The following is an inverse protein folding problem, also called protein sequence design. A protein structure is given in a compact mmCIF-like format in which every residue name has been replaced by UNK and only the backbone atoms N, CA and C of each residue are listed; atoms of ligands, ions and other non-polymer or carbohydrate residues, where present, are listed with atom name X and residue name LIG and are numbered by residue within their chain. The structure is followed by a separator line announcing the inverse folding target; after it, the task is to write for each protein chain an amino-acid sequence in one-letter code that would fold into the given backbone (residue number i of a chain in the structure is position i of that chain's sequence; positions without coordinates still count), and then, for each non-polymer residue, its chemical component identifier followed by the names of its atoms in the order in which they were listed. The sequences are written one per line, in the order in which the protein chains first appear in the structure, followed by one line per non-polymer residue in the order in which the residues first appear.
data_IF_291054643958
#
_entry.id   IF_291054643958
#
_cell.length_a   1.000
_cell.length_b   1.000
_cell.length_c   1.000
_cell.angle_alpha   90.00
_cell.angle_beta   90.00
_cell.angle_gamma   90.00
#
_symmetry.space_group_name_H-M   'P 1'
#
loop_
_entity.id
_entity.type
_entity.pdbx_description
1 polymer ?
#
# COMPACT_ATOMS: atom_id res chain seq x y z
N UNK A 1 -5.07 -20.15 -18.55
CA UNK A 1 -4.28 -20.41 -16.80
C UNK A 1 -5.15 -19.33 -16.48
N UNK A 2 -5.53 -19.95 -14.82
CA UNK A 2 -6.27 -19.46 -13.86
C UNK A 2 -5.12 -18.27 -13.53
N UNK A 3 -5.47 -17.19 -13.75
CA UNK A 3 -4.33 -16.04 -13.05
C UNK A 3 -5.16 -15.79 -11.60
N UNK A 4 -3.81 -16.72 -10.71
CA UNK A 4 -4.64 -16.47 -8.92
C UNK A 4 -4.39 -15.45 -8.87
N UNK A 5 -5.61 -14.69 -8.10
CA UNK A 5 -6.27 -13.29 -7.67
C UNK A 5 -4.84 -12.89 -7.10
N UNK A 6 -4.49 -11.71 -7.16
CA UNK A 6 -3.50 -10.97 -6.69
C UNK A 6 -3.67 -10.75 -4.96
N UNK A 7 -2.65 -11.39 -4.51
CA UNK A 7 -2.84 -10.93 -2.57
C UNK A 7 -2.85 -9.60 -2.37
N UNK A 8 -4.28 -9.02 -1.90
CA UNK A 8 -4.54 -7.60 -1.56
C UNK A 8 -5.68 -7.52 -0.46
N UNK A 9 -5.85 -6.27 0.47
CA UNK A 9 -6.61 -6.04 1.09
C UNK A 9 -7.49 -4.02 0.94
N UNK A 10 -7.19 -4.03 -0.54
CA UNK A 10 -7.37 -3.24 -0.64
C UNK A 10 -9.01 -2.72 -0.35
N UNK A 11 -9.45 -1.66 0.25
CA UNK A 11 -10.04 -0.93 0.76
C UNK A 11 -11.73 -0.54 -0.46
N UNK A 12 -12.10 -1.12 -1.22
CA UNK A 12 -13.10 -0.85 -2.21
C UNK A 12 -14.40 -0.26 -2.22
N UNK A 13 -14.83 -0.11 -0.95
CA UNK A 13 -15.24 0.79 -0.67
C UNK A 13 -14.94 2.73 -0.35
N UNK A 14 -14.05 2.51 -0.63
CA UNK A 14 -13.83 4.03 -0.64
C UNK A 14 -13.82 4.64 -2.26
N UNK A 15 -13.79 3.91 -3.08
CA UNK A 15 -13.73 4.46 -4.71
C UNK A 15 -15.30 4.66 -4.49
N UNK A 16 -16.40 4.24 -3.73
CA UNK A 16 -17.66 5.16 -4.39
C UNK A 16 -17.81 6.52 -4.27
N UNK A 17 -18.50 7.23 -4.99
CA UNK A 17 -18.52 8.43 -5.58
C UNK A 17 -17.23 9.06 -6.22
N UNK A 18 -15.99 8.13 -5.65
CA UNK A 18 -14.84 8.77 -6.57
C UNK A 18 -15.18 8.63 -7.98
N UNK A 19 -14.68 10.67 -8.26
CA UNK A 19 -14.83 11.06 -9.73
C UNK A 19 -13.76 12.28 -9.75
N UNK A 20 -13.32 12.45 -10.67
CA UNK A 20 -12.60 13.23 -11.51
C UNK A 20 -11.37 12.94 -10.73
N UNK A 21 -10.00 13.50 -10.95
CA UNK A 21 -8.56 12.98 -10.71
C UNK A 21 -7.68 12.40 -11.61
N UNK A 22 -8.49 12.50 -12.58
CA UNK A 22 -7.57 11.30 -14.15
C UNK A 22 -6.28 12.06 -14.04
N UNK A 23 -5.95 13.34 -14.17
CA UNK A 23 -4.98 13.80 -14.00
C UNK A 23 -3.71 13.39 -12.97
N UNK A 24 -4.15 13.35 -11.64
CA UNK A 24 -3.41 12.41 -10.59
C UNK A 24 -2.86 11.50 -10.65
N UNK A 25 -4.12 10.34 -11.26
CA UNK A 25 -3.82 8.97 -11.57
C UNK A 25 -2.67 9.15 -12.96
N UNK A 26 -2.83 9.69 -13.94
CA UNK A 26 -2.03 9.56 -15.16
C UNK A 26 -0.39 10.04 -14.17
N UNK A 27 -0.09 10.63 -13.20
CA UNK A 27 0.91 11.03 -12.56
C UNK A 27 1.05 10.29 -11.63
N UNK A 28 0.37 9.31 -11.26
CA UNK A 28 0.64 7.95 -10.66
C UNK A 28 1.25 7.02 -10.86
N UNK A 29 0.21 6.79 -12.39
CA UNK A 29 0.43 5.74 -13.28
C UNK A 29 1.88 5.82 -13.54
N UNK A 30 2.12 6.96 -14.43
CA UNK A 30 3.86 7.19 -15.02
C UNK A 30 4.91 6.81 -13.89
N UNK A 31 4.17 7.41 -12.55
CA UNK A 31 5.90 6.80 -11.21
C UNK A 31 5.39 5.68 -10.59
N UNK A 32 4.59 5.08 -10.93
CA UNK A 32 4.55 3.38 -10.59
C UNK A 32 5.06 2.82 -11.44
N UNK A 33 5.04 2.88 -12.47
CA UNK A 33 5.13 1.97 -13.78
C UNK A 33 6.51 2.48 -14.83
N UNK A 34 6.80 3.76 -14.75
CA UNK A 34 7.85 4.44 -15.90
C UNK A 34 9.31 4.59 -15.27
N UNK A 35 9.68 3.40 -14.24
CA UNK A 35 11.65 3.76 -14.06
C UNK A 35 11.51 2.29 -13.47
N UNK A 36 13.00 1.79 -13.71
CA UNK A 36 13.76 0.88 -12.91
C UNK A 36 13.82 0.88 -11.30
N UNK A 37 14.00 1.53 -10.61
CA UNK A 37 14.13 2.18 -9.58
C UNK A 37 12.79 2.03 -8.76
N UNK A 38 12.80 1.63 -7.26
CA UNK A 38 11.74 1.16 -6.35
C UNK A 38 11.11 2.74 -5.95
N UNK A 39 10.07 3.19 -6.52
CA UNK A 39 9.58 4.30 -6.29
C UNK A 39 8.68 5.00 -4.63
N UNK A 40 9.33 5.57 -4.00
CA UNK A 40 8.46 5.98 -2.39
C UNK A 40 8.29 7.49 -2.82
N UNK A 41 6.44 7.21 -3.27
CA UNK A 41 5.54 8.03 -3.57
C UNK A 41 4.85 8.84 -2.37
N UNK A 42 5.19 10.47 -2.09
CA UNK A 42 4.08 10.57 -0.91
C UNK A 42 3.05 11.57 -1.51
N UNK A 43 2.00 11.13 -0.96
CA UNK A 43 0.73 11.93 -1.16
C UNK A 43 0.08 12.98 -0.18
N UNK A 44 0.19 14.12 -0.13
CA UNK A 44 0.00 15.16 1.04
C UNK A 44 -1.01 15.81 0.59
N UNK A 45 -1.92 16.59 1.17
CA UNK A 45 -2.77 17.14 1.01
C UNK A 45 -3.57 17.83 2.31
N UNK A 46 -4.59 18.37 2.54
CA UNK A 46 -5.40 18.97 3.49
C UNK A 46 -6.49 17.79 3.73
N UNK A 47 -6.82 17.52 5.37
CA UNK A 47 -8.09 16.61 5.52
C UNK A 47 -8.90 16.42 4.65
N UNK A 48 -9.92 15.80 4.15
CA UNK A 48 -11.14 15.09 3.30
C UNK A 48 -10.63 15.14 2.20
N UNK A 49 -9.39 15.66 1.26
CA UNK A 49 -9.12 16.11 -0.04
C UNK A 49 -9.23 14.74 -0.97
N UNK A 50 -9.65 13.58 0.01
CA UNK A 50 -9.49 12.10 -0.89
C UNK A 50 -8.45 11.54 -1.40
N UNK A 51 -7.33 12.01 -0.54
CA UNK A 51 -5.80 11.40 -0.83
C UNK A 51 -5.96 9.73 -0.57
N UNK A 52 -6.55 8.94 0.34
CA UNK A 52 -6.87 7.65 0.69
C UNK A 52 -7.50 6.96 -1.00
N UNK A 53 -8.38 7.52 -0.78
CA UNK A 53 -9.42 7.43 -2.11
C UNK A 53 -8.65 7.48 -3.48
N UNK A 54 -7.96 8.21 -3.80
CA UNK A 54 -6.75 8.40 -4.74
C UNK A 54 -5.55 7.33 -4.83
N UNK A 55 -5.03 7.07 -3.77
CA UNK A 55 -4.09 6.13 -3.18
C UNK A 55 -4.71 4.38 -3.46
N UNK A 56 -6.31 4.29 -3.32
CA UNK A 56 -6.81 2.89 -3.33
C UNK A 56 -7.41 2.78 -5.09
N UNK A 57 -7.97 4.09 -5.54
CA UNK A 57 -7.74 3.73 -7.26
C UNK A 57 -6.50 3.82 -7.91
N UNK A 58 -5.80 4.32 -7.45
CA UNK A 58 -4.06 4.13 -8.20
C UNK A 58 -3.34 2.62 -7.94
N UNK A 59 -4.26 1.96 -6.78
CA UNK A 59 -3.80 0.59 -6.39
C UNK A 59 -4.65 -0.52 -7.22
N UNK A 60 -6.03 0.43 -7.69
CA UNK A 60 -6.60 -1.02 -8.07
C UNK A 60 -6.55 -0.82 -9.62
N UNK A 61 -6.28 0.13 -10.44
CA UNK A 61 -5.75 0.69 -12.08
C UNK A 61 -4.73 -0.16 -11.99
N UNK A 62 -3.80 -0.54 -11.14
CA UNK A 62 -2.59 -1.19 -11.52
C UNK A 62 -2.61 -2.74 -10.94
N UNK A 63 -4.16 -3.21 -10.38
CA UNK A 63 -4.20 -4.39 -9.52
C UNK A 63 -3.12 -5.48 -10.31
N UNK A 64 -3.25 -5.51 -11.57
CA UNK A 64 -2.20 -6.52 -12.56
C UNK A 64 -0.61 -6.67 -12.40
N UNK A 65 -0.36 -5.22 -12.58
CA UNK A 65 0.78 -4.60 -12.56
C UNK A 65 1.86 -4.77 -11.56
N UNK A 66 1.20 -5.02 -9.59
CA UNK A 66 1.88 -5.87 -8.93
C UNK A 66 1.64 -7.72 -8.42
N UNK A 67 1.64 -8.19 -9.43
CA UNK A 67 1.27 -9.59 -9.74
C UNK A 67 1.62 -10.05 -7.84
N UNK A 68 2.61 -9.67 -7.13
CA UNK A 68 2.77 -10.42 -5.70
C UNK A 68 2.12 -10.10 -4.54
N UNK A 69 1.54 -8.82 -5.02
CA UNK A 69 0.52 -8.50 -4.11
C UNK A 69 0.14 -6.99 -3.53
N UNK A 70 -0.45 -6.06 -3.64
CA UNK A 70 -1.11 -4.35 -3.27
C UNK A 70 -1.74 -4.89 -1.64
N UNK A 71 -0.59 -3.95 -0.69
CA UNK A 71 -0.62 -4.53 0.76
C UNK A 71 -1.17 -2.33 1.11
N UNK A 72 -2.83 -2.46 1.73
CA UNK A 72 -2.63 -0.99 2.37
C UNK A 72 -2.80 -1.20 3.28
N UNK A 73 -1.67 -0.38 4.24
CA UNK A 73 -1.41 -0.39 6.02
C UNK A 73 -2.12 1.10 6.23
N UNK A 74 -2.93 0.93 7.32
CA UNK A 74 -3.74 1.46 7.95
C UNK A 74 -3.40 1.55 9.52
N UNK A 75 -3.23 2.63 10.35
CA UNK A 75 -3.46 2.01 11.94
C UNK A 75 -4.38 1.95 12.24
N UNK A 76 -4.12 1.10 13.16
CA UNK A 76 -5.45 0.90 14.30
C UNK A 76 -6.23 1.89 14.50
N UNK A 77 -7.53 1.96 14.02
CA UNK A 77 -8.32 2.96 15.26
C UNK A 77 -7.60 4.48 15.04
N UNK A 78 -7.43 4.75 16.07
CA UNK A 78 -7.06 6.61 16.16
C UNK A 78 -5.61 6.62 17.13
N UNK A 79 -4.92 5.55 16.90
CA UNK A 79 -3.77 5.56 17.52
C UNK A 79 -3.05 5.90 15.99
N UNK A 80 -1.88 6.70 16.83
CA UNK A 80 -0.52 6.63 15.40
C UNK A 80 0.06 5.43 14.76
N UNK A 81 0.39 5.56 13.15
CA UNK A 81 0.67 4.48 12.77
C UNK A 81 2.22 4.30 13.11
N UNK A 82 2.19 2.77 13.66
CA UNK A 82 3.08 1.98 14.01
C UNK A 82 3.82 0.89 13.09
N UNK A 83 5.22 0.42 13.31
CA UNK A 83 5.47 -0.17 12.10
C UNK A 83 4.64 -2.36 12.53
N UNK A 84 4.11 -1.83 13.40
CA UNK A 84 3.48 -3.23 13.80
C UNK A 84 2.28 -3.19 12.96
N UNK A 85 1.83 -2.01 12.95
CA UNK A 85 0.47 -2.28 11.08
C UNK A 85 0.99 -2.45 10.28
N UNK A 86 2.19 -2.10 9.72
CA UNK A 86 3.02 -3.00 8.63
C UNK A 86 2.86 -4.14 8.96
N UNK A 87 3.89 -4.83 9.73
CA UNK A 87 4.07 -6.44 10.11
C UNK A 87 2.65 -7.36 10.38
N UNK A 88 1.65 -6.58 10.95
CA UNK A 88 0.41 -7.34 11.22
C UNK A 88 -0.40 -7.25 9.81
N UNK A 89 -0.36 -6.06 8.74
CA UNK A 89 -0.94 -6.55 7.82
C UNK A 89 -0.21 -7.32 6.75
N UNK A 90 1.17 -7.41 6.54
CA UNK A 90 1.85 -8.61 5.77
C UNK A 90 1.48 -9.89 6.00
N UNK A 91 1.39 -10.03 7.62
CA UNK A 91 0.86 -11.40 8.15
C UNK A 91 -0.20 -11.96 7.45
N UNK A 92 -1.60 -10.97 7.21
CA UNK A 92 -2.94 -10.94 7.08
C UNK A 92 -3.08 -11.24 5.85
N UNK A 93 -2.38 -10.17 4.63
CA UNK A 93 -2.47 -10.20 3.15
C UNK A 93 -1.58 -11.34 2.93
N UNK A 94 -0.28 -11.70 2.94
CA UNK A 94 0.84 -12.68 2.81
C UNK A 94 0.88 -14.35 3.44
N UNK A 95 0.13 -14.31 4.31
CA UNK A 95 0.12 -15.83 5.19
C UNK A 95 1.80 -15.15 6.10
N UNK A 96 2.40 -14.10 6.38
CA UNK A 96 3.51 -15.08 6.62
C UNK A 96 3.10 -14.58 8.29
N UNK A 97 4.36 -14.61 9.09
CA UNK A 97 4.30 -14.70 10.81
C UNK A 97 5.54 -14.05 10.99
N UNK A 98 5.48 -12.78 10.71
CA UNK A 98 6.55 -11.59 11.08
C UNK A 98 5.88 -11.26 12.72
N UNK A 99 4.73 -11.24 12.94
CA UNK A 99 3.81 -11.00 14.28
C UNK A 99 4.78 -12.00 15.55
N UNK A 100 5.32 -12.78 15.24
CA UNK A 100 5.70 -14.20 16.01
C UNK A 100 7.48 -13.67 16.08
N UNK A 101 7.76 -13.41 15.65
CA UNK A 101 9.34 -12.72 15.51
C UNK A 101 9.10 -11.40 16.75
N UNK A 102 10.74 -11.46 17.00
CA UNK A 102 11.48 -10.37 17.69
C UNK A 102 11.04 -9.12 17.05
N UNK A 103 10.86 -7.90 17.52
CA UNK A 103 10.85 -6.39 16.77
C UNK A 103 11.73 -6.17 16.13
N UNK A 104 13.29 -6.57 16.83
CA UNK A 104 14.29 -6.31 16.25
C UNK A 104 14.49 -6.99 14.49
N UNK A 105 13.73 -7.93 14.57
CA UNK A 105 13.58 -8.55 13.42
C UNK A 105 13.00 -8.35 12.26
N UNK A 106 11.68 -7.41 13.12
CA UNK A 106 10.59 -7.23 11.84
C UNK A 106 11.17 -6.30 10.35
N UNK A 107 12.17 -5.28 10.88
CA UNK A 107 12.84 -4.65 9.58
C UNK A 107 13.52 -5.37 8.48
N UNK A 108 14.18 -7.07 9.19
CA UNK A 108 14.76 -7.45 7.91
C UNK A 108 13.59 -8.47 7.24
N UNK A 109 12.63 -8.79 8.09
CA UNK A 109 11.22 -9.94 7.60
C UNK A 109 10.37 -8.93 6.37
N UNK A 110 10.15 -7.66 6.92
CA UNK A 110 9.69 -6.73 5.80
C UNK A 110 10.74 -6.41 4.88
N UNK A 111 11.83 -6.54 4.47
CA UNK A 111 12.98 -6.62 3.17
C UNK A 111 12.44 -7.54 2.89
N UNK A 112 12.77 -8.65 3.09
CA UNK A 112 12.38 -10.35 2.94
C UNK A 112 10.86 -10.22 2.23
N UNK A 113 9.71 -9.65 2.39
CA UNK A 113 8.46 -9.61 1.83
C UNK A 113 8.38 -8.50 1.02
N UNK A 114 9.18 -7.88 0.58
CA UNK A 114 9.52 -6.98 -0.30
C UNK A 114 10.48 -6.79 -1.38
N UNK A 115 11.58 -7.47 -1.24
CA UNK A 115 12.78 -7.68 -2.05
C UNK A 115 12.60 -8.36 -3.43
N UNK A 116 12.77 -8.35 -4.59
CA UNK A 116 12.51 -8.47 -5.57
C UNK A 116 11.25 -8.95 -6.02
N UNK A 117 10.36 -8.54 -5.46
CA UNK A 117 8.69 -8.90 -5.16
C UNK A 117 8.01 -7.42 -6.24
N UNK A 118 7.22 -7.86 -6.60
CA UNK A 118 6.05 -6.59 -7.81
C UNK A 118 4.74 -5.98 -6.87
N UNK A 119 5.50 -5.85 -5.70
CA UNK A 119 4.43 -5.74 -5.00
C UNK A 119 4.39 -3.80 -4.65
N UNK A 120 2.69 -3.34 -4.40
CA UNK A 120 2.71 -1.96 -4.15
C UNK A 120 2.31 -1.99 -2.68
N UNK A 121 3.09 -1.06 -1.70
CA UNK A 121 2.99 -1.06 -0.13
C UNK A 121 2.17 0.28 -0.42
N UNK A 122 1.33 0.79 0.33
CA UNK A 122 0.37 1.52 1.03
C UNK A 122 0.57 1.98 2.09
N UNK A 123 0.84 2.88 2.71
CA UNK A 123 1.01 3.29 4.08
C UNK A 123 0.08 4.49 4.14
N UNK A 124 -1.34 4.47 4.42
CA UNK A 124 -2.32 5.28 4.66
C UNK A 124 -2.26 5.93 6.41
N UNK A 125 -2.59 7.22 6.35
CA UNK A 125 -2.84 7.84 7.35
C UNK A 125 -1.03 8.76 8.13
N UNK A 126 0.05 8.40 7.10
CA UNK A 126 0.97 8.88 8.33
C UNK A 126 0.88 10.41 9.07
N UNK A 127 0.93 10.27 10.06
CA UNK A 127 0.54 11.10 10.81
C UNK A 127 2.06 11.73 11.67
N UNK A 128 2.75 12.93 11.46
CA UNK A 128 3.54 12.79 12.42
C UNK A 128 5.31 13.04 11.63
N UNK A 129 5.64 13.06 10.48
CA UNK A 129 6.72 14.18 9.84
C UNK A 129 6.91 15.23 10.40
N UNK A 130 6.97 16.07 11.09
CA UNK A 130 7.85 16.77 11.92
C UNK A 130 8.79 17.07 12.45
#
# INVERSE_FOLDING_TARGET
MERSATPNNITYYRLNGFVGSRGHLLTLHDWLTGGDDLPAIAISGEQGYGKSSLAVAAAYNHYYDFSDGIIQVSPAGTSPFRLYDVVRTLDTVLGTALTRTSEDRWGIGILEQLYKRSRLLILDKLAGAT
#
